data_IF_963549813010
#
_entry.id   IF_963549813010
#
_cell.length_a   1.000
_cell.length_b   1.000
_cell.length_c   1.000
_cell.angle_alpha   90.00
_cell.angle_beta   90.00
_cell.angle_gamma   90.00
#
_symmetry.space_group_name_H-M   'P 1'
#
loop_
_entity.id
_entity.type
_entity.pdbx_description
1 polymer ?
#
# COMPACT_ATOMS: atom_id res chain seq x y z
N UNK A 1 18.03 33.62 15.78
CA UNK A 1 16.42 33.75 15.58
C UNK A 1 15.76 34.67 15.66
N UNK A 2 15.77 35.54 14.81
CA UNK A 2 14.88 36.91 15.22
C UNK A 2 13.47 36.05 14.70
N UNK A 3 12.65 36.53 15.47
CA UNK A 3 11.01 36.35 15.71
C UNK A 3 10.62 36.41 13.99
N UNK A 4 11.22 37.20 13.42
CA UNK A 4 10.14 37.15 11.49
C UNK A 4 10.66 35.73 11.02
N UNK A 5 12.24 35.55 11.30
CA UNK A 5 12.74 34.22 10.57
C UNK A 5 11.65 32.85 11.33
N UNK A 6 11.36 33.20 12.50
CA UNK A 6 10.11 32.14 12.81
C UNK A 6 8.95 32.28 12.21
N UNK A 7 8.34 33.52 12.25
CA UNK A 7 7.18 33.32 11.58
C UNK A 7 7.63 32.78 9.65
N UNK A 8 8.06 33.62 9.14
CA UNK A 8 8.07 33.12 7.45
C UNK A 8 8.25 31.30 7.42
N UNK A 9 9.11 30.80 8.54
CA UNK A 9 9.05 29.33 8.67
C UNK A 9 7.42 28.84 9.31
N UNK A 10 7.09 29.50 9.68
CA UNK A 10 5.32 28.67 10.10
C UNK A 10 4.66 29.15 8.44
N UNK A 11 4.88 29.86 8.07
CA UNK A 11 3.77 30.21 6.89
C UNK A 11 4.11 29.41 6.05
N UNK A 12 5.26 29.07 5.40
CA UNK A 12 6.20 27.97 4.77
C UNK A 12 5.59 26.56 5.09
N UNK A 13 5.71 26.17 6.43
CA UNK A 13 4.85 24.83 6.28
C UNK A 13 3.87 25.09 6.63
N UNK A 14 2.78 25.85 7.34
CA UNK A 14 1.63 26.10 6.43
C UNK A 14 1.25 26.14 4.66
N UNK A 15 1.65 26.55 4.28
CA UNK A 15 1.49 26.26 2.66
C UNK A 15 2.04 24.99 1.98
N UNK A 16 3.17 24.33 2.94
CA UNK A 16 3.51 23.20 2.42
C UNK A 16 2.52 22.06 2.51
N UNK A 17 1.87 22.46 3.64
CA UNK A 17 0.35 21.42 4.30
C UNK A 17 -0.05 21.58 3.39
N UNK A 18 -0.97 22.38 2.94
CA UNK A 18 -1.69 22.79 2.20
C UNK A 18 -1.70 22.22 0.92
N UNK A 19 -0.44 22.36 0.15
CA UNK A 19 0.06 21.75 -1.04
C UNK A 19 -0.46 20.05 -1.01
N UNK A 20 -0.31 19.85 0.19
CA UNK A 20 -0.13 18.11 0.21
C UNK A 20 -1.55 17.63 0.60
N UNK A 21 -2.78 18.78 0.37
CA UNK A 21 -4.30 18.24 1.24
C UNK A 21 -4.71 17.84 -0.22
N UNK A 22 -5.98 17.20 -0.56
CA UNK A 22 -6.63 16.91 -1.29
C UNK A 22 -7.94 18.13 -1.61
N UNK A 23 -8.07 18.88 -2.39
CA UNK A 23 -9.20 19.80 -2.40
C UNK A 23 -10.41 19.51 -1.44
N UNK A 24 -10.32 18.89 -1.28
CA UNK A 24 -11.83 18.60 -0.72
C UNK A 24 -11.54 18.76 0.95
N UNK A 25 -10.33 18.30 0.86
CA UNK A 25 -9.98 18.30 2.93
C UNK A 25 -9.10 20.51 2.79
N UNK A 26 -8.84 20.44 1.54
CA UNK A 26 -8.22 22.50 1.75
C UNK A 26 -8.98 22.94 2.52
N UNK A 27 -10.47 22.95 1.77
CA UNK A 27 -11.53 23.90 1.94
C UNK A 27 -11.70 23.57 3.63
N UNK A 28 -11.81 22.93 4.63
CA UNK A 28 -11.67 22.82 6.22
C UNK A 28 -10.44 23.35 6.79
N UNK A 29 -9.38 24.27 6.26
CA UNK A 29 -7.92 24.62 6.42
C UNK A 29 -7.65 25.20 6.07
N UNK A 30 -7.93 25.94 5.04
CA UNK A 30 -7.35 27.04 3.66
C UNK A 30 -7.79 28.41 4.88
N UNK A 31 -8.68 28.84 6.01
CA UNK A 31 -8.69 29.74 6.84
C UNK A 31 -7.53 30.18 7.91
N UNK A 32 -6.99 29.02 8.44
CA UNK A 32 -5.83 28.94 9.38
C UNK A 32 -5.05 29.17 9.27
N UNK A 33 -4.06 30.28 10.00
CA UNK A 33 -2.64 30.54 9.16
C UNK A 33 -1.76 29.95 9.81
N UNK A 34 -1.39 29.29 10.89
CA UNK A 34 -0.39 28.48 11.37
C UNK A 34 -0.48 27.00 11.20
N UNK A 35 0.63 26.46 10.80
CA UNK A 35 1.05 24.96 10.70
C UNK A 35 0.61 24.18 11.39
N UNK A 36 0.43 24.83 12.84
CA UNK A 36 0.00 23.66 13.89
C UNK A 36 -1.28 23.77 14.19
N UNK A 37 -2.43 24.94 13.66
CA UNK A 37 -3.57 24.94 13.88
C UNK A 37 -3.88 24.12 12.83
N UNK A 38 -3.27 24.06 11.21
CA UNK A 38 -3.61 23.28 10.26
C UNK A 38 -3.24 21.75 11.09
N UNK A 39 -2.53 21.87 11.91
CA UNK A 39 -2.07 20.42 11.88
C UNK A 39 -3.06 20.23 13.55
N UNK A 40 -3.73 20.93 14.35
CA UNK A 40 -4.52 20.53 15.32
C UNK A 40 -5.93 20.16 14.48
N UNK A 41 -6.03 20.70 13.28
CA UNK A 41 -7.62 20.71 13.16
C UNK A 41 -7.96 19.30 12.29
N UNK A 42 -6.69 19.17 11.93
CA UNK A 42 -6.89 17.81 10.57
C UNK A 42 -6.34 16.39 11.74
N UNK A 43 -5.51 16.87 12.59
CA UNK A 43 -5.43 15.40 13.54
C UNK A 43 -6.67 14.77 14.05
N UNK A 44 -7.70 15.52 14.81
CA UNK A 44 -9.16 14.73 15.67
C UNK A 44 -10.08 14.36 14.37
N UNK A 45 -9.70 14.65 12.90
CA UNK A 45 -10.14 14.13 11.73
C UNK A 45 -9.92 13.05 11.18
N UNK A 46 -8.61 12.89 10.89
CA UNK A 46 -7.82 11.76 10.04
C UNK A 46 -6.61 11.26 10.70
N UNK A 47 -6.12 11.95 12.07
CA UNK A 47 -5.48 11.02 12.80
C UNK A 47 -6.11 10.49 14.11
N UNK A 48 -7.22 10.61 14.06
CA UNK A 48 -7.69 10.29 14.87
C UNK A 48 -7.36 8.88 16.01
N UNK A 49 -7.03 8.80 16.42
CA UNK A 49 -6.88 7.48 17.06
C UNK A 49 -8.22 6.92 17.94
N UNK A 50 -8.97 7.16 16.96
CA UNK A 50 -10.47 6.83 17.56
C UNK A 50 -10.74 5.33 17.01
N UNK A 51 -11.81 4.43 17.70
CA UNK A 51 -12.05 3.53 17.37
C UNK A 51 -12.48 3.57 15.83
N UNK A 52 -12.98 4.23 15.59
CA UNK A 52 -13.99 4.60 14.41
C UNK A 52 -12.42 4.46 12.86
N UNK A 53 -11.28 5.18 13.33
CA UNK A 53 -10.17 4.76 12.10
C UNK A 53 -9.79 3.45 12.32
N UNK A 54 -9.19 3.04 13.67
CA UNK A 54 -8.86 1.63 14.30
C UNK A 54 -9.71 -0.06 12.88
N UNK A 55 -10.95 0.81 13.55
CA UNK A 55 -12.03 -0.34 12.67
C UNK A 55 -12.46 -0.38 11.02
N UNK A 56 -12.12 0.81 11.01
CA UNK A 56 -11.81 1.11 8.77
C UNK A 56 -11.11 0.20 8.58
N UNK A 57 -10.13 1.07 9.06
CA UNK A 57 -8.77 0.10 9.08
C UNK A 57 -8.37 -1.37 8.78
N UNK A 58 -8.81 -2.02 9.79
CA UNK A 58 -9.10 -3.57 10.00
C UNK A 58 -10.13 -4.13 8.90
N UNK A 59 -11.42 -3.21 8.66
CA UNK A 59 -12.10 -3.32 7.74
C UNK A 59 -11.33 -3.85 6.55
N UNK A 60 -10.58 -2.18 6.42
CA UNK A 60 -9.71 -2.16 4.78
C UNK A 60 -8.70 -3.55 4.58
N UNK A 61 -8.21 -3.90 5.85
CA UNK A 61 -7.35 -4.91 5.85
C UNK A 61 -7.76 -6.03 5.50
N UNK A 62 -8.97 -6.97 6.22
CA UNK A 62 -8.98 -7.89 6.31
C UNK A 62 -10.11 -8.13 4.89
N UNK A 63 -10.97 -6.69 4.54
CA UNK A 63 -11.19 -7.01 2.91
C UNK A 63 -10.90 -6.85 1.98
N UNK A 64 -9.88 -7.14 1.87
CA UNK A 64 -8.71 -6.37 0.86
C UNK A 64 -8.43 -7.37 -0.13
N UNK A 65 -8.53 -7.16 -1.31
CA UNK A 65 -8.70 -8.03 -2.60
C UNK A 65 -8.25 -7.79 -3.35
N UNK A 66 -7.07 -8.68 -4.32
CA UNK A 66 -6.79 -8.36 -5.06
C UNK A 66 -8.02 -9.11 -6.48
N UNK A 67 -7.81 -8.44 -7.66
CA UNK A 67 -8.79 -8.81 -8.66
C UNK A 67 -7.58 -9.59 -9.67
N UNK A 68 -8.43 -10.43 -10.50
CA UNK A 68 -7.91 -11.25 -11.24
C UNK A 68 -7.23 -9.90 -12.52
N UNK A 69 -5.78 -10.55 -12.88
CA UNK A 69 -5.14 -9.50 -14.31
C UNK A 69 -4.54 -8.21 -13.57
N UNK A 70 -4.63 -7.69 -12.16
CA UNK A 70 -3.89 -6.91 -11.46
C UNK A 70 -2.82 -7.05 -11.30
N UNK A 71 -2.11 -5.99 -11.18
CA UNK A 71 -0.44 -5.82 -10.73
C UNK A 71 -0.40 -6.18 -9.36
N UNK A 72 0.57 -7.25 -9.10
CA UNK A 72 0.54 -8.03 -8.05
C UNK A 72 1.45 -6.65 -7.16
N UNK A 73 2.45 -6.04 -7.55
CA UNK A 73 3.07 -4.98 -6.94
C UNK A 73 2.31 -3.95 -6.43
N UNK A 74 1.34 -3.63 -7.20
CA UNK A 74 0.59 -2.56 -6.60
C UNK A 74 -0.15 -2.71 -5.52
N UNK A 75 -0.96 -4.57 -5.64
CA UNK A 75 -1.94 -5.38 -4.96
C UNK A 75 -0.66 -5.10 -2.60
N UNK A 76 0.64 -5.91 -3.18
CA UNK A 76 1.68 -6.09 -2.20
C UNK A 76 1.60 -4.24 -1.27
N UNK A 77 2.06 -2.98 -2.38
CA UNK A 77 2.25 -2.47 -1.67
C UNK A 77 1.01 -1.69 -0.73
N UNK A 78 -0.51 -1.41 -1.21
CA UNK A 78 -1.80 -1.15 -1.18
C UNK A 78 -1.58 -1.87 0.61
N UNK A 79 -1.56 -2.99 0.56
CA UNK A 79 -1.40 -4.17 1.83
C UNK A 79 -0.26 -3.21 2.48
N UNK A 80 0.98 -3.58 2.07
CA UNK A 80 2.12 -2.53 3.42
C UNK A 80 1.52 -1.21 3.68
N UNK A 81 0.92 -0.40 2.79
CA UNK A 81 0.47 1.14 3.28
C UNK A 81 -0.53 0.88 4.18
N UNK A 82 -1.59 -0.33 3.98
CA UNK A 82 -2.48 -0.51 5.08
C UNK A 82 -2.51 -0.90 6.74
N UNK A 83 -0.92 -1.82 6.29
CA UNK A 83 -0.40 -2.33 8.14
C UNK A 83 0.38 -1.24 8.50
N UNK A 84 1.66 -0.48 7.24
CA UNK A 84 1.73 0.95 8.41
C UNK A 84 0.85 1.62 9.28
N UNK A 85 -0.24 2.32 8.14
CA UNK A 85 -1.01 2.87 8.65
C UNK A 85 -1.82 2.10 10.07
N UNK A 86 -2.11 1.00 10.41
CA UNK A 86 -2.61 0.53 11.69
C UNK A 86 -1.33 0.61 12.71
N UNK A 87 0.17 0.12 12.14
CA UNK A 87 0.95 0.46 13.44
C UNK A 87 0.98 1.77 13.66
N UNK A 88 1.25 2.74 12.63
CA UNK A 88 0.94 4.70 13.57
C UNK A 88 -0.30 4.67 14.68
N UNK A 89 -1.44 3.86 14.34
CA UNK A 89 -1.97 3.84 15.55
C UNK A 89 -1.29 2.45 16.99
N UNK A 90 -0.74 2.12 17.12
CA UNK A 90 -0.30 1.21 17.65
C UNK A 90 -1.00 0.23 17.58
N UNK A 91 -1.43 -0.19 16.57
CA UNK A 91 -2.29 -1.79 15.79
C UNK A 91 -1.31 -2.61 15.87
N UNK A 92 -0.49 -3.61 16.24
CA UNK A 92 0.62 -4.36 16.26
C UNK A 92 -0.48 -6.19 15.66
N UNK A 93 0.36 -6.19 14.21
CA UNK A 93 -0.43 -7.20 13.71
C UNK A 93 0.61 -8.38 13.21
N UNK A 94 0.68 -9.39 14.08
CA UNK A 94 1.81 -10.27 13.93
C UNK A 94 2.56 -10.59 12.72
N UNK A 95 4.00 -11.10 12.47
CA UNK A 95 4.04 -11.24 11.21
C UNK A 95 3.80 -12.64 10.40
N UNK A 96 3.15 -13.28 10.96
CA UNK A 96 2.24 -14.64 10.72
C UNK A 96 0.86 -14.17 10.40
N UNK A 97 0.13 -13.36 10.94
CA UNK A 97 -1.08 -12.87 10.41
C UNK A 97 -0.86 -12.12 9.07
N UNK A 98 0.05 -11.37 9.48
CA UNK A 98 0.40 -10.53 7.89
C UNK A 98 0.26 -10.95 6.43
N UNK A 99 1.05 -12.23 6.74
CA UNK A 99 1.79 -13.04 5.44
C UNK A 99 0.67 -13.96 5.37
N UNK A 100 -0.45 -14.49 6.06
CA UNK A 100 -1.45 -15.49 6.07
C UNK A 100 -2.48 -14.29 5.23
N UNK A 101 -3.26 -13.40 6.03
CA UNK A 101 -3.73 -11.93 5.19
C UNK A 101 -3.11 -11.45 3.74
N UNK A 102 -2.28 -11.36 3.59
CA UNK A 102 -1.90 -11.43 1.82
C UNK A 102 -2.13 -12.71 1.39
N UNK A 103 -1.82 -13.71 1.61
CA UNK A 103 -2.11 -14.67 0.67
C UNK A 103 -3.39 -15.24 0.98
N UNK A 104 -4.22 -14.92 1.47
CA UNK A 104 -5.98 -14.75 1.44
C UNK A 104 -6.59 -13.68 0.72
N UNK A 105 -5.77 -12.80 0.40
CA UNK A 105 -6.04 -11.43 -0.41
C UNK A 105 -5.80 -11.54 -1.98
N UNK A 106 -5.22 -12.58 -2.32
CA UNK A 106 -5.00 -13.27 -3.73
C UNK A 106 -6.00 -13.61 -4.23
N UNK A 107 -6.16 -13.47 -5.76
CA UNK A 107 -7.44 -14.27 -6.20
C UNK A 107 -7.07 -15.18 -6.63
N UNK A 108 -7.76 -16.30 -6.51
CA UNK A 108 -8.22 -18.19 -7.52
C UNK A 108 -7.02 -18.09 -8.39
N UNK A 109 -6.19 -17.48 -9.06
CA UNK A 109 -5.60 -17.85 -10.17
C UNK A 109 -4.07 -17.87 -9.45
N UNK A 110 -4.20 -17.58 -8.04
CA UNK A 110 -2.77 -18.27 -7.60
C UNK A 110 -2.92 -18.97 -6.35
N UNK A 111 -4.00 -19.94 -6.73
CA UNK A 111 -4.37 -20.73 -5.43
C UNK A 111 -2.94 -21.77 -5.19
N UNK A 112 -2.37 -22.10 -6.68
CA UNK A 112 -1.33 -23.01 -6.52
C UNK A 112 0.03 -22.65 -6.02
N UNK A 113 0.03 -21.42 -5.76
CA UNK A 113 1.20 -20.49 -5.25
C UNK A 113 0.80 -20.63 -3.93
N UNK A 114 -0.28 -20.15 -3.36
CA UNK A 114 -0.97 -20.28 -1.65
C UNK A 114 -0.16 -21.62 -1.28
N UNK A 115 -0.69 -22.58 -2.10
CA UNK A 115 -0.68 -23.93 -1.43
C UNK A 115 1.36 -24.44 -1.55
N UNK A 116 2.03 -23.84 -2.39
CA UNK A 116 3.39 -24.17 -2.53
C UNK A 116 3.83 -23.30 -1.39
N UNK A 117 3.66 -22.12 -1.12
CA UNK A 117 4.51 -21.18 -0.34
C UNK A 117 3.57 -21.68 1.26
N UNK A 118 2.86 -22.23 1.73
CA UNK A 118 2.84 -22.68 2.51
C UNK A 118 2.68 -24.41 2.88
N UNK A 119 2.88 -25.28 1.90
CA UNK A 119 2.88 -26.74 1.95
C UNK A 119 4.22 -27.26 3.08
N UNK A 120 3.86 -27.63 4.25
CA UNK A 120 4.73 -28.51 5.16
C UNK A 120 5.48 -27.67 6.00
N UNK A 121 4.84 -26.24 6.22
CA UNK A 121 5.44 -25.09 6.97
C UNK A 121 4.64 -25.01 8.42
N UNK A 122 5.42 -25.25 9.31
CA UNK A 122 4.19 -24.86 10.69
C UNK A 122 4.27 -23.06 10.70
N UNK A 123 4.92 -22.25 10.44
CA UNK A 123 5.26 -20.72 10.32
C UNK A 123 6.09 -20.04 8.98
N UNK A 124 5.32 -19.41 8.65
CA UNK A 124 5.34 -18.13 8.01
C UNK A 124 5.72 -16.67 7.96
N UNK A 125 6.93 -15.84 7.53
CA UNK A 125 7.00 -15.13 6.87
C UNK A 125 6.41 -13.75 6.12
N UNK A 126 6.17 -12.89 6.53
CA UNK A 126 6.13 -11.35 5.22
C UNK A 126 6.72 -11.66 4.21
N UNK A 127 7.93 -11.49 4.93
CA UNK A 127 9.05 -10.74 3.81
C UNK A 127 9.46 -12.44 2.94
N UNK A 128 9.29 -13.17 3.35
CA UNK A 128 9.19 -14.05 2.38
C UNK A 128 8.57 -14.51 1.08
N UNK A 129 7.12 -14.36 1.67
CA UNK A 129 5.87 -14.58 0.81
C UNK A 129 6.07 -13.56 0.12
N UNK A 130 6.08 -12.04 0.23
CA UNK A 130 6.54 -11.22 -0.73
C UNK A 130 7.44 -11.27 -1.55
N UNK A 131 8.53 -11.69 -1.29
CA UNK A 131 9.44 -12.30 -2.74
C UNK A 131 9.64 -13.04 -3.32
N UNK A 132 8.69 -14.38 -2.64
CA UNK A 132 8.63 -15.30 -3.63
C UNK A 132 7.17 -14.58 -4.50
N UNK A 133 6.46 -14.13 -3.98
CA UNK A 133 5.37 -13.76 -5.02
C UNK A 133 5.77 -12.63 -5.82
N UNK A 134 6.65 -11.97 -5.77
CA UNK A 134 7.02 -10.85 -6.66
C UNK A 134 7.96 -11.58 -7.84
N UNK A 135 8.86 -12.34 -7.53
CA UNK A 135 9.77 -13.46 -8.23
C UNK A 135 9.19 -14.30 -9.14
N UNK A 136 7.77 -14.88 -8.61
CA UNK A 136 6.93 -15.26 -9.34
C UNK A 136 6.01 -14.49 -10.59
N UNK A 137 5.70 -13.07 -10.32
CA UNK A 137 4.88 -12.31 -11.17
C UNK A 137 6.06 -11.79 -12.01
N UNK A 138 7.31 -11.38 -11.85
CA UNK A 138 8.57 -11.29 -13.04
C UNK A 138 9.08 -12.72 -14.04
N UNK A 139 8.68 -13.48 -13.88
CA UNK A 139 8.91 -14.37 -14.91
C UNK A 139 7.42 -14.42 -15.26
N UNK A 140 6.54 -14.62 -14.84
CA UNK A 140 5.28 -14.58 -15.92
C UNK A 140 5.35 -13.40 -16.64
N UNK A 141 5.72 -12.18 -16.66
CA UNK A 141 5.82 -11.30 -17.43
C UNK A 141 6.63 -11.30 -18.62
N UNK A 142 7.45 -12.25 -17.73
CA UNK A 142 8.74 -12.33 -19.46
C UNK A 142 8.53 -13.85 -20.24
N UNK A 143 8.00 -14.90 -19.82
CA UNK A 143 7.14 -15.63 -20.18
C UNK A 143 5.64 -15.62 -21.27
N UNK A 144 5.17 -14.24 -21.10
CA UNK A 144 4.32 -13.46 -22.19
C UNK A 144 4.89 -12.75 -22.97
N UNK A 145 6.28 -12.14 -22.75
CA UNK A 145 6.89 -11.36 -23.29
C UNK A 145 7.63 -12.33 -24.73
N UNK A 146 8.03 -13.66 -24.47
CA UNK A 146 8.57 -14.24 -25.41
C UNK A 146 7.80 -14.95 -26.09
N UNK A 147 6.52 -15.04 -25.84
CA UNK A 147 5.28 -15.59 -27.05
C UNK A 147 4.95 -15.27 -27.95
N UNK A 148 5.36 -13.67 -27.80
CA UNK A 148 5.00 -12.94 -29.29
C UNK A 148 5.99 -12.99 -30.51
N UNK A 149 7.12 -13.33 -30.02
CA UNK A 149 8.73 -13.08 -31.04
C UNK A 149 8.43 -14.72 -31.98
N UNK A 150 7.80 -15.59 -31.63
CA UNK A 150 8.45 -16.78 -32.64
C UNK A 150 7.46 -16.99 -33.73
N UNK A 151 6.45 -16.60 -34.33
CA UNK A 151 5.55 -16.57 -35.32
C UNK A 151 5.87 -15.72 -36.56
N UNK A 152 7.28 -16.02 -36.85
CA UNK A 152 7.66 -15.52 -38.42
C UNK A 152 9.02 -16.28 -39.13
N UNK A 153 9.18 -17.52 -39.40
CA UNK A 153 10.21 -18.27 -39.85
C UNK A 153 9.40 -18.79 -41.63
N UNK A 154 8.93 -17.47 -42.18
CA UNK A 154 8.58 -18.07 -43.65
C UNK A 154 10.13 -19.10 -44.38
N UNK A 155 10.03 -20.29 -44.48
CA UNK A 155 10.56 -21.43 -45.39
C UNK A 155 10.36 -21.09 -46.61
N UNK A 156 11.71 -20.62 -47.19
CA UNK A 156 11.20 -20.05 -48.61
C UNK A 156 12.26 -21.30 -49.44
N UNK A 157 11.18 -22.36 -49.82
CA UNK A 157 11.69 -23.19 -50.53
C UNK A 157 12.73 -22.91 -51.77
N UNK A 158 13.27 -23.68 -52.05
CA UNK A 158 14.06 -23.44 -53.63
C UNK A 158 13.33 -23.40 -55.19
#
# INVERSE_FOLDING_TARGET
MEDNDWQDLQEQAAETIRLCLADEVMYHVMHLKSADEIWKKLEPQFMSKTLTTKLYLNQRLYGLKMQEGTDLGQHVNIFNQVVMDLASLNVKIEDEDKAMILLCSLPPSYEHMVTTLTYGKETIKTEEITSALLAHNQREQKSGESSSQSDTLYVKGN
#
